data_IF_928843644518
#
_entry.id   IF_928843644518
#
_cell.length_a   1.000
_cell.length_b   1.000
_cell.length_c   1.000
_cell.angle_alpha   90.00
_cell.angle_beta   90.00
_cell.angle_gamma   90.00
#
_symmetry.space_group_name_H-M   'P 1'
#
loop_
_entity.id
_entity.type
_entity.pdbx_description
1 polymer ?
#
# COMPACT_ATOMS: atom_id res chain seq x y z
N UNK A 1 -10.91 -19.01 19.36
CA UNK A 1 -12.22 -18.26 19.81
C UNK A 1 -13.37 -18.99 19.43
N UNK A 2 -14.17 -19.35 20.08
CA UNK A 2 -15.42 -19.74 20.02
C UNK A 2 -16.47 -18.08 19.57
N UNK A 3 -16.91 -18.50 18.56
CA UNK A 3 -18.13 -17.43 18.59
C UNK A 3 -19.20 -17.45 19.27
N UNK A 4 -19.62 -16.31 20.30
CA UNK A 4 -20.33 -16.67 20.99
C UNK A 4 -22.14 -17.21 20.23
N UNK A 5 -22.44 -17.75 20.98
CA UNK A 5 -24.34 -18.24 20.41
C UNK A 5 -24.90 -17.27 19.96
N UNK A 6 -25.85 -17.29 18.70
CA UNK A 6 -26.73 -16.86 18.67
C UNK A 6 -28.04 -16.33 19.42
N UNK A 7 -27.60 -17.24 20.84
CA UNK A 7 -28.70 -16.76 21.81
C UNK A 7 -28.36 -15.42 22.47
N UNK A 8 -26.75 -15.08 22.27
CA UNK A 8 -26.72 -13.76 23.21
C UNK A 8 -27.68 -12.95 22.73
N UNK A 9 -28.20 -11.81 23.86
CA UNK A 9 -28.99 -10.45 23.40
C UNK A 9 -28.19 -9.68 22.63
N UNK A 10 -26.85 -9.91 22.81
CA UNK A 10 -26.05 -8.88 21.90
C UNK A 10 -26.36 -9.06 20.15
N UNK A 11 -26.78 -10.04 19.53
CA UNK A 11 -26.83 -10.28 18.43
C UNK A 11 -28.76 -9.88 17.89
N UNK A 12 -29.52 -9.96 18.84
CA UNK A 12 -30.82 -10.22 18.14
C UNK A 12 -31.24 -9.19 17.60
N UNK A 13 -31.78 -9.60 16.08
CA UNK A 13 -32.19 -8.50 15.11
C UNK A 13 -33.21 -7.15 15.67
N UNK A 14 -32.40 -6.12 15.50
CA UNK A 14 -33.29 -5.15 14.93
C UNK A 14 -34.50 -5.29 14.76
N UNK A 15 -35.58 -4.97 15.83
CA UNK A 15 -37.62 -4.97 15.54
C UNK A 15 -37.45 -3.80 14.40
N UNK A 16 -36.70 -3.00 14.11
CA UNK A 16 -37.30 -2.19 13.03
C UNK A 16 -36.59 -2.30 11.54
N UNK A 17 -37.84 -2.30 10.97
CA UNK A 17 -37.20 -2.96 9.25
C UNK A 17 -36.79 -1.85 8.54
N UNK A 18 -35.85 -2.38 7.71
CA UNK A 18 -35.14 -0.69 7.36
C UNK A 18 -35.87 -0.35 5.94
N UNK A 19 -35.81 1.32 6.32
CA UNK A 19 -36.49 2.31 5.51
C UNK A 19 -36.46 1.65 3.98
N UNK A 20 -34.84 1.71 3.56
CA UNK A 20 -34.63 1.92 2.44
C UNK A 20 -35.15 0.28 0.86
N UNK A 21 -36.09 0.64 0.09
CA UNK A 21 -36.20 -0.88 -0.67
C UNK A 21 -35.36 -1.50 -1.05
N UNK A 22 -33.77 -0.79 -0.83
CA UNK A 22 -33.08 -1.53 -1.52
C UNK A 22 -32.12 -2.20 -0.52
N UNK A 23 -32.30 -1.80 0.73
CA UNK A 23 -32.00 -2.37 1.87
C UNK A 23 -32.56 -3.96 2.17
N UNK A 24 -33.98 -3.40 1.89
CA UNK A 24 -35.25 -4.92 2.15
C UNK A 24 -34.97 -5.89 1.17
N UNK A 25 -34.24 -5.34 -0.01
CA UNK A 25 -34.04 -5.96 -1.34
C UNK A 25 -32.70 -7.08 -0.73
N UNK A 26 -31.66 -6.33 -0.09
CA UNK A 26 -30.44 -6.80 0.11
C UNK A 26 -30.53 -8.18 1.39
N UNK A 27 -31.12 -7.52 2.24
CA UNK A 27 -32.05 -8.39 3.17
C UNK A 27 -32.49 -9.92 2.73
N UNK A 28 -33.05 -9.50 2.23
CA UNK A 28 -33.67 -10.61 1.14
C UNK A 28 -33.01 -11.10 0.48
N UNK A 29 -32.09 -10.87 -0.45
CA UNK A 29 -30.90 -11.64 -1.28
C UNK A 29 -30.20 -12.50 -0.23
N UNK A 30 -29.51 -11.85 0.70
CA UNK A 30 -28.65 -12.47 1.48
C UNK A 30 -29.51 -13.55 2.27
N UNK A 31 -30.91 -13.82 3.14
CA UNK A 31 -31.61 -15.04 3.29
C UNK A 31 -32.07 -16.09 2.39
N UNK A 32 -32.48 -15.41 0.75
CA UNK A 32 -32.12 -16.55 -0.11
C UNK A 32 -30.64 -17.15 -0.46
N UNK A 33 -29.69 -16.51 -0.09
CA UNK A 33 -28.51 -17.04 -0.65
C UNK A 33 -27.55 -18.04 0.52
N UNK A 34 -28.16 -18.06 1.63
CA UNK A 34 -28.45 -18.93 3.27
C UNK A 34 -28.82 -20.06 3.28
N UNK A 35 -30.08 -19.91 2.19
CA UNK A 35 -30.99 -20.88 2.14
C UNK A 35 -30.77 -21.95 1.78
N UNK A 36 -30.55 -23.19 2.13
CA UNK A 36 -30.38 -24.51 1.26
C UNK A 36 -31.12 -24.98 -0.06
N UNK A 37 -32.64 -24.54 0.85
CA UNK A 37 -33.68 -25.07 -0.74
C UNK A 37 -33.62 -24.17 -1.95
N UNK A 38 -33.34 -22.71 -1.57
CA UNK A 38 -32.96 -22.43 -2.95
C UNK A 38 -31.60 -22.46 -3.75
N UNK A 39 -30.49 -22.84 -2.95
CA UNK A 39 -29.15 -22.78 -3.19
C UNK A 39 -29.55 -24.60 -4.31
N UNK A 40 -30.22 -25.31 -3.69
CA UNK A 40 -30.68 -26.18 -4.33
C UNK A 40 -31.48 -26.34 -6.18
N UNK A 41 -31.97 -25.79 -5.79
CA UNK A 41 -33.27 -24.59 -6.89
C UNK A 41 -32.01 -24.41 -8.01
N UNK A 42 -31.34 -22.87 -7.63
CA UNK A 42 -30.24 -22.28 -8.03
C UNK A 42 -29.85 -23.48 -9.15
N UNK A 43 -28.59 -24.83 -8.24
CA UNK A 43 -28.25 -25.28 -8.69
C UNK A 43 -29.04 -26.34 -10.08
N UNK A 44 -30.11 -26.41 -9.97
CA UNK A 44 -30.55 -26.62 -11.31
C UNK A 44 -30.71 -26.12 -12.37
N UNK A 45 -30.72 -24.76 -12.29
CA UNK A 45 -30.75 -23.61 -13.88
C UNK A 45 -29.50 -23.59 -14.29
N UNK A 46 -28.75 -23.58 -15.45
CA UNK A 46 -27.48 -23.74 -15.69
C UNK A 46 -26.28 -22.54 -15.79
N UNK A 47 -27.31 -21.57 -16.04
CA UNK A 47 -26.62 -19.98 -15.47
C UNK A 47 -26.34 -19.69 -14.40
N UNK A 48 -27.37 -20.36 -13.25
CA UNK A 48 -27.03 -20.17 -11.98
C UNK A 48 -26.30 -21.18 -11.36
N UNK A 49 -26.35 -21.67 -11.90
CA UNK A 49 -25.65 -23.25 -11.37
C UNK A 49 -23.56 -22.81 -12.21
N UNK A 50 -23.82 -22.26 -12.99
CA UNK A 50 -22.20 -21.35 -13.22
C UNK A 50 -22.04 -19.98 -12.17
N UNK A 51 -22.50 -19.11 -12.20
CA UNK A 51 -22.75 -18.55 -11.16
C UNK A 51 -21.86 -18.74 -9.35
N UNK A 52 -22.81 -19.68 -9.09
CA UNK A 52 -22.86 -20.48 -7.91
C UNK A 52 -21.60 -21.01 -7.85
N UNK A 53 -20.55 -21.85 -9.04
CA UNK A 53 -19.54 -21.81 -8.97
C UNK A 53 -18.50 -21.14 -8.62
N UNK A 54 -18.77 -20.01 -9.76
CA UNK A 54 -17.22 -18.97 -9.73
C UNK A 54 -17.53 -18.34 -8.41
N UNK A 55 -18.80 -18.29 -7.51
CA UNK A 55 -18.75 -17.53 -5.90
C UNK A 55 -17.96 -18.76 -5.06
N UNK A 56 -18.05 -19.82 -5.40
CA UNK A 56 -17.87 -20.84 -3.94
C UNK A 56 -16.37 -20.94 -4.18
N UNK A 57 -15.76 -20.85 -5.70
CA UNK A 57 -14.77 -20.53 -5.77
C UNK A 57 -13.82 -19.29 -5.45
N UNK A 58 -14.31 -18.31 -5.53
CA UNK A 58 -14.17 -17.14 -5.07
C UNK A 58 -14.18 -17.08 -3.05
N UNK A 59 -14.90 -17.88 -2.73
CA UNK A 59 -15.12 -18.08 -1.49
C UNK A 59 -14.06 -18.69 -0.46
N UNK A 60 -13.52 -19.35 -1.24
CA UNK A 60 -12.66 -20.89 -1.09
C UNK A 60 -11.42 -19.71 -1.67
N UNK A 61 -11.06 -19.21 -2.27
CA UNK A 61 -9.70 -18.07 -2.31
C UNK A 61 -9.30 -17.19 -1.63
N UNK A 62 -10.73 -17.03 -0.71
CA UNK A 62 -10.88 -15.73 0.58
C UNK A 62 -10.71 -16.76 1.50
N UNK A 63 -11.01 -17.89 2.10
CA UNK A 63 -10.43 -18.51 2.88
C UNK A 63 -8.96 -19.11 2.83
N UNK A 64 -8.83 -19.66 1.92
CA UNK A 64 -7.28 -20.04 1.41
C UNK A 64 -6.20 -18.87 1.25
N UNK A 65 -7.03 -17.73 1.17
CA UNK A 65 -5.77 -16.44 1.10
C UNK A 65 -4.55 -16.50 1.62
N UNK A 66 -4.88 -16.90 3.13
CA UNK A 66 -3.18 -16.68 3.35
C UNK A 66 -2.04 -17.41 3.19
N UNK A 67 -2.80 -19.00 2.75
CA UNK A 67 -1.77 -19.51 2.38
C UNK A 67 -1.49 -19.22 1.19
N UNK A 68 -2.29 -18.70 0.14
CA UNK A 68 -0.91 -18.14 -1.09
C UNK A 68 -0.31 -16.93 -0.94
N UNK A 69 -0.27 -16.07 0.47
CA UNK A 69 0.83 -15.30 0.99
C UNK A 69 1.89 -15.66 1.49
N UNK A 70 1.43 -16.95 2.14
CA UNK A 70 2.46 -17.71 2.91
C UNK A 70 3.31 -18.58 2.12
N UNK A 71 2.47 -19.29 0.50
CA UNK A 71 3.83 -20.01 -0.19
C UNK A 71 4.72 -18.98 -1.12
N UNK A 72 3.89 -17.72 -1.18
CA UNK A 72 5.16 -16.73 -1.91
C UNK A 72 5.95 -15.88 -0.70
N UNK A 73 5.79 -16.39 0.50
CA UNK A 73 6.54 -15.73 1.17
C UNK A 73 7.97 -17.04 1.73
N UNK A 74 7.06 -18.26 1.40
CA UNK A 74 8.24 -19.07 2.01
C UNK A 74 9.18 -19.28 0.39
N UNK A 75 8.69 -19.03 -0.74
CA UNK A 75 9.29 -19.29 -2.04
C UNK A 75 10.37 -18.40 -2.11
N UNK A 76 10.16 -16.94 -1.34
CA UNK A 76 10.90 -15.71 -1.18
C UNK A 76 12.14 -16.27 -0.10
N UNK A 77 11.86 -16.67 0.70
CA UNK A 77 12.82 -17.04 1.47
C UNK A 77 13.58 -17.95 1.56
N UNK A 78 13.26 -19.10 0.86
CA UNK A 78 13.90 -20.27 0.65
C UNK A 78 14.70 -19.91 -0.52
N UNK A 79 14.65 -18.79 -1.33
CA UNK A 79 15.63 -18.48 -2.64
C UNK A 79 14.45 -19.35 -3.87
N UNK A 80 13.98 -19.83 -3.58
CA UNK A 80 13.23 -20.32 -5.11
C UNK A 80 12.64 -19.54 -6.43
N UNK A 81 12.58 -18.08 -6.12
CA UNK A 81 12.58 -17.37 -6.76
C UNK A 81 13.79 -16.63 -7.48
N UNK A 82 14.84 -17.06 -6.62
CA UNK A 82 16.05 -16.52 -7.26
C UNK A 82 16.79 -17.81 -8.00
N UNK A 83 16.78 -18.92 -7.31
CA UNK A 83 17.09 -19.94 -8.01
C UNK A 83 16.36 -20.17 -9.76
N UNK A 84 15.19 -19.70 -9.81
CA UNK A 84 14.70 -20.08 -11.24
C UNK A 84 14.42 -19.11 -12.01
N UNK A 85 15.27 -17.80 -11.66
CA UNK A 85 15.21 -16.50 -12.39
C UNK A 85 16.04 -16.65 -13.87
N UNK A 86 16.72 -17.29 -14.23
CA UNK A 86 17.15 -16.96 -15.37
C UNK A 86 17.72 -18.64 -16.08
N UNK A 87 16.73 -19.71 -15.63
CA UNK A 87 16.78 -21.29 -15.83
C UNK A 87 15.53 -21.78 -15.95
N UNK A 88 15.23 -23.20 -16.21
CA UNK A 88 14.46 -24.12 -16.31
C UNK A 88 15.55 -25.08 -15.55
N UNK A 89 15.01 -25.49 -14.49
CA UNK A 89 15.32 -26.75 -13.53
C UNK A 89 14.43 -27.62 -13.28
N UNK A 90 15.03 -29.02 -13.15
CA UNK A 90 13.91 -30.41 -12.21
C UNK A 90 13.36 -30.28 -10.65
N UNK A 91 12.92 -30.43 -10.38
CA UNK A 91 12.41 -31.03 -8.93
C UNK A 91 13.64 -31.32 -8.05
N UNK A 92 14.85 -32.14 -8.70
CA UNK A 92 16.33 -32.65 -7.57
C UNK A 92 16.81 -31.25 -7.27
N UNK A 93 17.26 -30.38 -8.91
CA UNK A 93 17.70 -29.06 -8.99
C UNK A 93 17.35 -28.16 -8.41
N UNK A 94 15.64 -28.29 -7.96
CA UNK A 94 15.25 -26.88 -6.84
C UNK A 94 15.53 -27.24 -5.69
N UNK A 95 15.22 -28.97 -5.08
CA UNK A 95 15.24 -29.13 -3.87
C UNK A 95 16.63 -29.12 -3.19
N UNK A 96 17.66 -29.58 -4.50
CA UNK A 96 19.27 -28.72 -3.77
C UNK A 96 19.29 -27.49 -3.46
N UNK A 97 19.11 -26.49 -4.37
CA UNK A 97 19.04 -25.11 -4.43
C UNK A 97 18.37 -24.79 -3.31
N UNK A 98 17.10 -25.17 -2.77
CA UNK A 98 16.47 -24.79 -1.40
C UNK A 98 16.80 -24.97 -0.50
N UNK A 99 17.88 -26.15 -0.10
CA UNK A 99 17.95 -27.12 1.06
C UNK A 99 16.57 -27.84 0.93
N UNK A 100 16.13 -28.23 0.24
CA UNK A 100 14.25 -28.96 1.19
C UNK A 100 14.38 -30.69 0.38
N UNK A 101 13.61 -31.02 1.86
CA UNK A 101 13.76 -32.37 1.34
C UNK A 101 12.75 -32.91 0.21
N UNK A 102 12.91 -33.76 -0.82
CA UNK A 102 12.49 -33.51 -2.24
C UNK A 102 10.71 -33.63 -2.33
N UNK A 103 9.92 -34.31 -1.13
CA UNK A 103 8.67 -33.79 -1.29
C UNK A 103 8.14 -32.43 -0.97
N UNK A 104 9.06 -32.01 0.14
CA UNK A 104 8.73 -30.69 0.60
C UNK A 104 8.72 -29.38 -0.76
N UNK A 105 9.87 -29.88 -1.66
CA UNK A 105 9.84 -28.89 -2.33
C UNK A 105 8.90 -29.19 -4.05
N UNK A 106 8.40 -30.67 -4.03
CA UNK A 106 7.45 -31.06 -5.00
C UNK A 106 6.19 -30.27 -4.00
N UNK A 107 5.76 -30.13 -2.96
CA UNK A 107 4.64 -29.22 -2.61
C UNK A 107 4.55 -27.87 -2.50
N UNK A 108 5.92 -27.21 -2.57
CA UNK A 108 6.16 -25.84 -2.96
C UNK A 108 5.73 -25.38 -4.29
N UNK A 109 6.62 -26.06 -5.13
CA UNK A 109 6.73 -25.97 -6.27
C UNK A 109 5.06 -26.34 -6.77
N UNK A 110 4.53 -27.53 -6.86
CA UNK A 110 2.59 -27.51 -7.00
C UNK A 110 2.33 -26.15 -6.77
N UNK A 111 2.40 -25.40 -5.37
CA UNK A 111 1.77 -24.17 -4.63
C UNK A 111 1.98 -23.56 -5.48
N UNK A 112 2.75 -22.91 -5.75
CA UNK A 112 3.81 -21.75 -6.66
C UNK A 112 3.42 -21.90 -7.78
N UNK A 113 3.21 -22.98 -8.52
CA UNK A 113 2.63 -23.04 -10.03
C UNK A 113 1.18 -23.09 -10.25
N UNK A 114 0.66 -22.97 -8.74
CA UNK A 114 -1.15 -22.82 -9.18
C UNK A 114 -1.24 -21.50 -8.52
N UNK A 115 -0.59 -20.76 -8.08
CA UNK A 115 -0.70 -19.17 -8.13
C UNK A 115 0.45 -18.14 -8.89
N UNK A 116 0.60 -18.94 -9.66
CA UNK A 116 1.82 -18.29 -11.41
C UNK A 116 3.05 -17.68 -10.46
N UNK A 117 3.54 -17.97 -9.69
CA UNK A 117 4.98 -17.89 -9.60
C UNK A 117 5.42 -17.82 -10.14
N UNK A 118 5.70 -20.24 -10.52
CA UNK A 118 6.45 -20.70 -11.38
C UNK A 118 5.19 -21.04 -11.92
N UNK A 119 5.83 -21.77 -13.24
CA UNK A 119 5.24 -22.48 -14.27
C UNK A 119 6.10 -23.60 -15.17
N UNK A 120 5.22 -24.83 -15.06
CA UNK A 120 5.89 -25.83 -15.32
C UNK A 120 6.15 -25.79 -17.43
N UNK A 121 7.10 -25.86 -17.61
CA UNK A 121 7.46 -25.83 -19.09
C UNK A 121 7.77 -27.27 -19.83
N UNK A 122 8.13 -28.33 -19.28
CA UNK A 122 8.00 -29.57 -19.52
C UNK A 122 7.97 -30.40 -18.15
N UNK A 123 7.34 -31.81 -18.59
CA UNK A 123 7.37 -32.63 -17.60
C UNK A 123 8.60 -32.84 -17.13
N UNK A 124 8.21 -32.36 -15.39
CA UNK A 124 9.07 -32.18 -13.78
C UNK A 124 10.02 -31.42 -14.33
N UNK A 125 9.66 -30.04 -15.57
CA UNK A 125 10.43 -28.84 -15.06
C UNK A 125 10.01 -27.61 -14.89
N UNK A 126 10.49 -26.71 -14.41
CA UNK A 126 9.89 -25.24 -13.80
C UNK A 126 10.57 -24.12 -14.14
N UNK A 127 10.12 -22.98 -14.94
CA UNK A 127 10.65 -21.54 -14.27
C UNK A 127 9.53 -20.85 -13.74
N UNK A 128 10.20 -19.22 -13.57
CA UNK A 128 9.15 -18.62 -12.95
C UNK A 128 7.97 -18.08 -14.02
N UNK A 129 6.46 -18.01 -13.46
CA UNK A 129 5.48 -17.52 -14.25
C UNK A 129 5.78 -16.39 -13.59
N UNK A 130 4.79 -15.99 -14.92
CA UNK A 130 4.77 -14.57 -14.77
C UNK A 130 4.88 -13.42 -13.27
N UNK A 131 3.75 -13.90 -12.41
CA UNK A 131 3.73 -13.43 -11.04
C UNK A 131 5.24 -13.17 -10.44
N UNK A 132 5.68 -14.68 -10.55
CA UNK A 132 7.13 -14.57 -9.88
C UNK A 132 7.99 -14.42 -10.47
N UNK A 133 8.47 -13.59 -11.78
CA UNK A 133 9.09 -13.29 -12.63
C UNK A 133 8.95 -11.63 -12.32
N UNK A 134 7.65 -10.86 -12.46
CA UNK A 134 6.89 -9.56 -12.14
C UNK A 134 7.58 -9.27 -10.47
N UNK A 135 7.24 -10.04 -9.61
CA UNK A 135 7.92 -10.05 -8.10
C UNK A 135 9.16 -10.01 -7.71
N UNK A 136 10.19 -10.76 -8.33
CA UNK A 136 11.81 -11.17 -8.72
C UNK A 136 12.14 -9.83 -9.02
N UNK A 137 11.86 -9.28 -10.22
CA UNK A 137 12.34 -7.98 -11.25
C UNK A 137 12.03 -6.39 -10.32
N UNK A 138 11.25 -6.70 -9.29
CA UNK A 138 10.56 -5.31 -8.02
C UNK A 138 11.36 -5.39 -7.08
N UNK A 139 12.28 -4.75 -6.65
CA UNK A 139 13.16 -4.75 -5.43
C UNK A 139 12.30 -4.09 -4.60
N UNK A 140 11.22 -3.50 -4.97
CA UNK A 140 10.62 -2.93 -3.77
C UNK A 140 9.43 -3.39 -3.23
N UNK A 141 8.98 -4.30 -3.98
CA UNK A 141 8.08 -6.08 -3.99
C UNK A 141 8.45 -6.94 -2.59
N UNK A 142 9.59 -7.24 -3.26
CA UNK A 142 10.39 -8.27 -2.51
C UNK A 142 11.07 -7.46 -1.36
N UNK A 143 11.38 -6.10 -0.81
CA UNK A 143 11.46 -5.12 0.54
C UNK A 143 10.29 -5.42 1.27
N UNK A 144 9.05 -5.24 0.58
CA UNK A 144 7.65 -5.01 1.27
C UNK A 144 7.49 -6.47 1.49
N UNK A 145 7.77 -7.61 1.25
CA UNK A 145 7.90 -9.08 1.63
C UNK A 145 8.42 -9.46 2.47
N UNK A 146 9.48 -8.68 2.91
CA UNK A 146 10.71 -9.12 3.88
C UNK A 146 10.07 -8.38 5.30
N UNK A 147 8.95 -7.56 5.21
CA UNK A 147 8.47 -6.57 6.51
C UNK A 147 6.94 -7.19 6.84
N UNK A 148 6.44 -8.78 6.00
CA UNK A 148 5.06 -9.35 6.08
C UNK A 148 5.14 -9.91 7.25
N UNK A 149 6.37 -10.31 8.33
CA UNK A 149 6.58 -10.82 9.31
C UNK A 149 5.99 -10.16 10.15
N UNK A 150 6.29 -8.99 10.58
CA UNK A 150 5.61 -8.32 11.72
C UNK A 150 3.96 -7.93 11.47
N UNK A 151 3.57 -7.89 10.42
CA UNK A 151 2.02 -8.22 9.83
C UNK A 151 1.67 -9.55 9.92
N UNK A 152 2.27 -10.48 9.85
CA UNK A 152 1.60 -11.82 10.11
C UNK A 152 1.68 -12.57 11.72
N UNK A 153 2.49 -11.80 12.57
CA UNK A 153 2.34 -12.03 14.10
C UNK A 153 1.00 -11.20 14.46
N UNK A 154 1.33 -10.18 13.72
CA UNK A 154 -0.39 -8.98 14.13
C UNK A 154 -1.81 -9.92 13.40
N UNK A 155 -1.70 -10.47 12.32
CA UNK A 155 -2.94 -11.29 11.81
C UNK A 155 -2.94 -12.53 11.79
N UNK A 156 -1.95 -13.16 12.77
CA UNK A 156 -2.35 -14.16 13.98
C UNK A 156 -3.71 -14.06 14.62
N UNK A 157 -4.21 -13.07 15.41
CA UNK A 157 -5.10 -13.14 15.92
C UNK A 157 -6.11 -11.70 15.22
N UNK A 158 -6.77 -11.51 14.20
CA UNK A 158 -6.78 -10.41 13.50
C UNK A 158 -8.33 -9.61 15.06
N UNK A 159 -8.64 -10.55 15.12
CA UNK A 159 -10.08 -10.12 16.54
C UNK A 159 -9.03 -9.32 17.58
N UNK A 160 -7.94 -9.72 18.14
CA UNK A 160 -7.43 -9.11 19.23
C UNK A 160 -6.54 -8.02 18.53
N UNK A 161 -6.17 -8.17 17.51
CA UNK A 161 -5.34 -6.76 17.01
C UNK A 161 -6.81 -5.52 16.73
N UNK A 162 -8.13 -5.42 16.31
CA UNK A 162 -8.91 -4.71 16.51
C UNK A 162 -9.82 -4.63 17.41
N UNK A 163 -9.31 -4.68 18.80
CA UNK A 163 -9.90 -4.57 20.32
C UNK A 163 -8.68 -3.96 20.84
N UNK A 164 -7.39 -3.96 20.68
CA UNK A 164 -6.38 -3.55 21.12
C UNK A 164 -5.27 -3.67 20.49
N UNK A 165 -4.77 -2.43 19.67
CA UNK A 165 -3.91 -2.07 18.67
C UNK A 165 -2.31 -1.66 18.91
N UNK A 166 -2.62 -1.33 20.60
CA UNK A 166 -1.76 -1.04 20.81
C UNK A 166 -0.02 -1.78 21.54
N UNK A 167 -0.73 -3.15 21.38
CA UNK A 167 0.24 -4.24 21.13
C UNK A 167 0.71 -4.78 19.76
N UNK A 168 0.35 -4.16 19.09
CA UNK A 168 0.80 -4.71 17.67
C UNK A 168 2.43 -4.52 17.48
N UNK A 169 2.84 -5.40 16.70
CA UNK A 169 4.08 -6.11 16.61
C UNK A 169 4.92 -4.85 15.32
N UNK A 170 4.13 -4.49 14.32
CA UNK A 170 3.85 -3.62 13.21
C UNK A 170 4.05 -2.29 13.98
N UNK A 171 3.45 -2.21 14.94
CA UNK A 171 3.83 -0.70 15.79
C UNK A 171 5.02 -0.22 16.15
N UNK A 172 5.72 -0.91 16.65
CA UNK A 172 6.72 -0.60 17.55
C UNK A 172 7.76 -0.86 16.39
N UNK A 173 7.57 -0.53 14.95
CA UNK A 173 8.70 -1.14 14.19
C UNK A 173 8.85 0.54 13.37
N UNK A 174 7.88 1.60 13.67
CA UNK A 174 7.80 3.02 13.06
C UNK A 174 8.06 3.82 14.24
N UNK A 175 9.33 4.37 14.19
CA UNK A 175 9.54 5.48 15.17
C UNK A 175 9.33 6.59 15.06
N UNK A 176 8.25 7.25 14.28
CA UNK A 176 7.65 8.56 14.31
C UNK A 176 5.81 8.32 14.88
N UNK A 177 5.61 6.79 15.07
CA UNK A 177 4.22 6.38 15.91
C UNK A 177 4.03 7.02 17.18
N UNK A 178 5.41 6.55 17.85
CA UNK A 178 5.03 6.91 19.10
C UNK A 178 6.41 7.69 19.77
N UNK A 179 7.10 8.81 18.32
CA UNK A 179 7.87 10.16 19.19
C UNK A 179 8.92 9.65 19.49
N UNK A 180 9.34 8.01 19.69
CA UNK A 180 10.77 7.43 20.45
C UNK A 180 11.58 7.44 18.81
N UNK A 181 12.67 9.01 18.95
CA UNK A 181 13.30 8.77 17.94
C UNK A 181 14.64 7.85 18.14
N UNK A 182 14.66 7.57 19.09
CA UNK A 182 15.91 6.89 19.69
C UNK A 182 16.43 5.36 19.12
N UNK A 183 15.98 4.96 17.95
CA UNK A 183 16.29 3.63 17.55
C UNK A 183 16.88 4.17 16.06
N UNK A 184 18.44 4.20 16.06
CA UNK A 184 18.69 4.59 14.25
C UNK A 184 18.36 3.18 13.55
N UNK A 185 18.62 2.41 14.38
CA UNK A 185 18.43 0.73 13.25
C UNK A 185 17.23 0.63 12.88
N UNK A 186 16.34 0.86 13.79
CA UNK A 186 14.51 1.10 12.91
C UNK A 186 14.62 2.06 12.31
N UNK A 187 15.35 3.63 12.35
CA UNK A 187 14.69 4.15 11.31
C UNK A 187 15.56 3.90 10.21
N UNK A 188 16.74 3.44 9.93
CA UNK A 188 17.33 2.86 9.02
C UNK A 188 16.79 1.74 8.50
N UNK A 189 16.52 1.03 8.41
CA UNK A 189 15.50 -0.02 7.85
C UNK A 189 14.08 0.55 7.68
N UNK A 190 13.82 1.24 8.25
CA UNK A 190 12.33 2.15 7.49
C UNK A 190 12.73 2.88 5.93
N UNK A 191 13.96 3.73 6.30
CA UNK A 191 14.28 4.32 5.22
C UNK A 191 14.65 3.21 4.16
N UNK A 192 14.84 2.71 4.02
CA UNK A 192 15.60 1.38 3.06
C UNK A 192 14.53 0.60 2.63
N UNK A 193 13.65 0.29 3.21
CA UNK A 193 12.32 -0.22 2.75
C UNK A 193 11.75 1.06 2.05
N UNK A 194 11.02 1.96 2.66
CA UNK A 194 10.59 3.00 1.88
C UNK A 194 11.24 3.46 0.66
N UNK A 195 12.76 3.72 0.48
CA UNK A 195 13.10 3.92 -0.41
C UNK A 195 13.41 2.82 -2.01
N UNK A 196 13.00 1.71 -1.64
CA UNK A 196 13.08 0.68 -2.64
C UNK A 196 11.86 0.75 -2.99
N UNK A 197 10.89 0.98 -2.42
CA UNK A 197 9.18 0.81 -2.84
C UNK A 197 9.10 2.29 -3.46
N UNK A 198 9.39 3.00 -3.10
CA UNK A 198 9.25 4.62 -3.55
C UNK A 198 9.78 4.66 -5.45
N UNK A 199 11.30 3.53 -5.22
CA UNK A 199 11.52 3.66 -6.67
C UNK A 199 10.56 3.21 -7.91
N UNK A 200 9.56 1.88 -7.58
CA UNK A 200 8.42 1.64 -7.85
C UNK A 200 7.14 2.67 -8.77
N UNK A 201 7.15 3.39 -7.40
CA UNK A 201 6.23 5.02 -7.46
C UNK A 201 6.58 5.66 -7.80
N UNK A 202 7.78 6.73 -8.01
CA UNK A 202 8.18 7.35 -8.17
C UNK A 202 7.90 7.54 -9.59
N UNK A 203 8.53 7.06 -10.19
CA UNK A 203 8.09 6.70 -12.26
C UNK A 203 6.56 7.10 -12.91
N UNK A 204 5.66 6.38 -11.94
CA UNK A 204 4.73 6.52 -12.15
C UNK A 204 4.00 7.88 -11.90
N UNK A 205 4.70 8.62 -10.85
CA UNK A 205 3.71 9.92 -10.32
C UNK A 205 4.91 10.81 -11.44
N UNK A 206 5.55 10.74 -11.54
CA UNK A 206 6.47 11.90 -12.62
C UNK A 206 6.14 11.72 -13.79
N UNK A 207 5.53 10.36 -14.52
CA UNK A 207 4.98 10.66 -15.85
C UNK A 207 3.61 11.48 -15.64
N UNK A 208 3.11 11.73 -14.50
CA UNK A 208 1.69 11.66 -14.17
C UNK A 208 1.57 13.44 -14.01
N UNK A 209 3.26 14.26 -13.54
CA UNK A 209 3.28 15.45 -13.05
C UNK A 209 3.85 16.47 -14.20
N UNK A 210 4.35 17.39 -13.77
CA UNK A 210 4.93 17.90 -14.76
C UNK A 210 5.71 19.62 -13.69
N UNK A 211 6.91 19.64 -13.87
CA UNK A 211 7.71 20.80 -13.60
C UNK A 211 8.31 21.56 -14.96
N UNK A 212 8.02 22.89 -14.95
CA UNK A 212 8.61 23.65 -15.71
C UNK A 212 9.90 24.26 -15.34
N UNK A 213 10.86 24.69 -15.90
CA UNK A 213 12.14 25.41 -16.18
C UNK A 213 11.84 26.37 -14.59
N UNK A 214 12.78 26.08 -13.61
CA UNK A 214 13.02 27.15 -12.61
C UNK A 214 12.37 27.08 -11.86
N UNK A 215 11.22 25.83 -12.06
CA UNK A 215 10.55 25.42 -10.38
C UNK A 215 11.51 24.67 -9.90
N UNK A 216 10.96 25.06 -8.12
CA UNK A 216 11.72 24.64 -6.84
C UNK A 216 10.39 23.39 -6.43
N UNK A 217 11.16 22.37 -6.31
CA UNK A 217 10.05 21.64 -6.14
C UNK A 217 10.79 20.80 -4.16
N UNK A 218 10.10 21.07 -3.45
CA UNK A 218 10.07 20.09 -1.74
C UNK A 218 9.22 19.11 -1.69
N UNK A 219 9.89 17.65 -1.79
CA UNK A 219 9.79 16.43 -1.24
C UNK A 219 9.60 16.62 0.56
N UNK A 220 8.54 16.73 0.93
CA UNK A 220 8.20 16.27 2.33
C UNK A 220 8.00 14.93 2.69
N UNK A 221 8.64 14.55 3.95
CA UNK A 221 9.18 12.92 4.02
C UNK A 221 9.55 12.42 2.94
N UNK A 222 10.43 12.64 2.68
CA UNK A 222 11.13 12.43 1.37
C UNK A 222 12.11 10.98 1.14
N UNK A 223 12.30 10.45 3.05
CA UNK A 223 13.12 9.82 3.31
C UNK A 223 14.96 9.71 2.79
N UNK A 224 15.28 8.56 1.96
CA UNK A 224 16.54 9.09 1.63
C UNK A 224 16.96 9.93 0.55
N UNK A 225 15.80 10.68 -0.18
CA UNK A 225 15.53 11.48 -1.31
C UNK A 225 15.63 10.59 -2.46
N UNK A 226 15.52 9.91 -2.88
CA UNK A 226 14.88 8.55 -3.99
C UNK A 226 14.04 9.78 -5.26
N UNK A 227 12.66 10.18 -4.63
CA UNK A 227 11.90 10.74 -5.49
C UNK A 227 12.05 12.36 -5.91
N UNK A 228 13.11 12.74 -4.99
CA UNK A 228 13.70 14.30 -5.22
C UNK A 228 14.42 14.05 -6.31
N UNK A 229 15.36 12.90 -6.25
CA UNK A 229 16.57 12.87 -7.41
C UNK A 229 16.43 12.19 -8.25
N UNK A 230 15.17 11.33 -8.70
CA UNK A 230 14.55 10.74 -9.85
C UNK A 230 13.82 12.14 -10.79
N UNK A 231 13.64 12.87 -9.63
CA UNK A 231 12.52 14.21 -10.10
C UNK A 231 13.69 15.31 -10.64
N UNK A 232 14.90 15.31 -9.90
CA UNK A 232 15.63 16.06 -10.99
C UNK A 232 16.32 15.46 -12.08
N UNK A 233 16.53 13.90 -12.22
CA UNK A 233 16.58 13.33 -13.69
C UNK A 233 16.17 13.33 -14.83
N UNK A 234 14.47 13.42 -14.16
CA UNK A 234 13.67 14.07 -15.04
C UNK A 234 13.46 15.21 -15.32
N UNK A 235 13.72 16.43 -14.88
CA UNK A 235 13.11 17.51 -14.78
C UNK A 235 14.61 18.13 -14.92
N UNK A 236 15.50 17.71 -15.55
CA UNK A 236 16.92 18.72 -15.64
C UNK A 236 17.10 20.53 -15.16
N UNK A 237 16.10 21.20 -15.60
CA UNK A 237 15.85 22.84 -15.27
C UNK A 237 15.12 22.85 -14.30
N UNK A 238 14.47 21.90 -13.59
CA UNK A 238 13.65 22.23 -11.81
C UNK A 238 15.17 22.13 -10.67
N UNK A 239 14.83 22.64 -9.95
CA UNK A 239 16.01 22.52 -8.68
C UNK A 239 14.82 21.87 -7.31
N UNK A 240 15.32 20.96 -6.86
CA UNK A 240 14.73 19.61 -5.86
C UNK A 240 15.38 19.49 -4.99
N UNK A 241 14.40 19.30 -3.60
CA UNK A 241 14.76 19.07 -2.02
C UNK A 241 14.26 18.27 -1.47
N UNK A 242 15.00 17.86 -0.63
CA UNK A 242 14.25 16.76 0.51
C UNK A 242 13.91 17.19 1.45
N UNK A 243 12.89 17.63 1.99
CA UNK A 243 12.71 17.52 3.56
C UNK A 243 12.12 16.40 4.44
N UNK A 244 12.92 16.04 5.65
CA UNK A 244 13.16 15.05 6.53
C UNK A 244 13.05 14.93 7.26
N UNK A 245 13.18 14.21 9.17
CA UNK A 245 13.90 14.63 10.43
C UNK A 245 15.57 14.21 10.14
N UNK A 246 16.45 15.05 11.13
CA UNK A 246 17.76 15.24 11.33
C UNK A 246 18.79 13.73 11.10
N UNK A 247 18.01 12.82 12.06
CA UNK A 247 18.44 11.39 11.57
C UNK A 247 18.54 10.70 10.37
N UNK A 248 17.04 10.67 9.43
CA UNK A 248 17.44 10.57 7.82
C UNK A 248 18.14 11.41 7.31
N UNK A 249 18.32 12.80 7.22
CA UNK A 249 19.05 12.99 6.52
C UNK A 249 20.45 13.15 6.68
N UNK A 250 20.46 12.82 7.91
CA UNK A 250 22.39 12.33 7.85
C UNK A 250 22.62 11.13 7.52
N UNK A 251 21.22 9.65 7.00
CA UNK A 251 21.72 8.62 6.39
C UNK A 251 21.67 8.63 5.00
N UNK A 252 21.30 9.92 4.62
CA UNK A 252 21.26 10.10 3.03
C UNK A 252 23.07 9.88 2.87
N UNK A 253 23.18 9.38 1.96
CA UNK A 253 24.64 8.46 0.86
C UNK A 253 25.01 9.74 -0.03
N UNK A 254 26.58 10.25 0.77
CA UNK A 254 27.50 11.64 0.48
C UNK A 254 27.14 11.82 -1.10
N UNK A 255 27.16 10.87 -2.17
CA UNK A 255 27.50 10.70 -3.25
C UNK A 255 26.16 10.94 -3.83
N UNK A 256 24.96 11.50 -3.61
CA UNK A 256 23.33 11.77 -3.39
C UNK A 256 23.25 13.15 -2.76
N UNK A 257 24.45 13.77 -2.02
CA UNK A 257 24.18 15.18 -1.38
C UNK A 257 24.16 16.18 -2.83
N UNK A 258 24.64 15.74 -3.89
CA UNK A 258 24.99 16.96 -4.66
C UNK A 258 23.78 16.95 -5.76
N UNK A 259 22.92 15.98 -5.55
CA UNK A 259 21.64 15.39 -6.89
C UNK A 259 20.54 16.36 -6.59
N UNK A 260 20.22 16.82 -5.00
CA UNK A 260 18.90 17.42 -4.30
C UNK A 260 19.42 18.75 -3.59
N UNK A 261 18.96 19.75 -3.12
CA UNK A 261 18.77 20.20 -2.06
C UNK A 261 18.34 19.28 -0.56
N UNK A 262 19.02 19.64 0.05
CA UNK A 262 18.84 19.10 1.96
C UNK A 262 18.56 19.68 2.96
N UNK A 263 17.33 19.67 3.30
CA UNK A 263 16.38 20.24 4.01
C UNK A 263 15.79 19.18 5.36
N UNK A 264 16.87 19.38 6.80
CA UNK A 264 16.02 19.03 7.60
C UNK A 264 15.39 19.76 8.96
N UNK A 265 14.44 18.97 9.12
CA UNK A 265 13.44 19.47 9.95
C UNK A 265 12.01 18.49 10.52
N UNK A 266 11.03 19.08 11.09
CA UNK A 266 9.71 18.29 11.53
C UNK A 266 9.04 18.97 10.76
N UNK A 267 8.25 18.16 9.95
CA UNK A 267 7.44 18.57 8.91
C UNK A 267 5.90 18.95 9.96
N UNK A 268 5.66 18.90 11.31
CA UNK A 268 4.57 19.05 12.14
C UNK A 268 4.83 20.73 12.92
N UNK A 269 6.54 20.75 13.17
CA UNK A 269 6.72 21.84 14.01
C UNK A 269 7.73 22.91 13.48
N UNK A 270 8.75 22.30 12.89
CA UNK A 270 9.43 23.30 12.43
C UNK A 270 9.04 24.03 10.97
N UNK A 271 9.71 25.41 10.46
CA UNK A 271 9.44 25.97 9.58
C UNK A 271 9.86 25.24 7.98
N UNK A 272 8.47 25.38 7.36
CA UNK A 272 8.53 24.64 6.06
C UNK A 272 9.19 25.92 5.00
N UNK A 273 10.63 25.85 4.19
CA UNK A 273 11.14 26.21 3.58
C UNK A 273 9.94 27.40 2.65
N UNK A 274 9.93 28.72 2.34
CA UNK A 274 9.17 29.65 1.48
C UNK A 274 9.80 29.61 0.28
N UNK A 275 11.09 29.52 -0.15
CA UNK A 275 11.73 29.19 -1.21
C UNK A 275 11.76 28.34 -2.36
N UNK A 276 10.11 27.47 -2.13
CA UNK A 276 9.65 26.27 -2.93
C UNK A 276 8.46 26.09 -3.42
N UNK A 277 8.07 26.27 -4.97
CA UNK A 277 7.08 26.31 -5.23
C UNK A 277 6.30 25.80 -5.51
N UNK A 278 6.53 24.43 -5.39
CA UNK A 278 5.90 23.30 -5.22
C UNK A 278 6.04 22.13 -4.49
N UNK A 279 5.33 21.66 -3.73
CA UNK A 279 5.77 20.17 -2.84
C UNK A 279 5.15 19.38 -2.91
N UNK A 280 5.61 18.40 -2.71
CA UNK A 280 5.05 16.93 -2.69
C UNK A 280 5.21 16.37 -1.61
N UNK A 281 3.98 15.03 -1.23
CA UNK A 281 3.47 14.70 -0.28
C UNK A 281 3.32 13.13 -1.01
N UNK A 282 4.51 12.23 -0.96
CA UNK A 282 4.96 11.37 -1.53
C UNK A 282 4.25 9.76 0.14
N UNK A 283 3.22 9.19 -0.28
CA UNK A 283 3.10 8.09 1.25
C UNK A 283 3.36 8.90 2.03
N UNK A 284 2.90 10.15 2.39
CA UNK A 284 3.10 10.76 3.50
C UNK A 284 1.53 10.99 4.40
N UNK A 285 0.67 11.04 3.92
CA UNK A 285 -1.00 11.12 4.71
C UNK A 285 -1.22 10.57 4.56
N UNK A 286 -1.23 9.35 3.73
CA UNK A 286 -1.91 7.69 4.21
C UNK A 286 -1.21 7.32 5.75
N UNK A 287 0.00 7.41 6.07
CA UNK A 287 0.73 7.19 7.27
C UNK A 287 0.25 7.73 8.66
N UNK A 288 -0.57 8.82 8.05
CA UNK A 288 -1.39 9.86 9.76
C UNK A 288 -2.79 10.13 9.44
N UNK A 289 -2.74 10.17 11.02
CA UNK A 289 -4.33 10.48 11.32
C UNK A 289 -5.06 11.70 10.82
N UNK A 290 -6.56 11.83 10.74
CA UNK A 290 -7.04 13.29 9.92
C UNK A 290 -6.42 14.21 10.72
N UNK A 291 -6.35 14.49 11.86
CA UNK A 291 -5.96 15.71 12.76
C UNK A 291 -4.41 16.01 12.16
N UNK A 292 -3.55 15.35 12.38
CA UNK A 292 -2.20 15.20 11.40
C UNK A 292 -2.32 15.57 10.05
N UNK A 293 -2.93 15.22 9.46
CA UNK A 293 -3.04 15.75 8.10
C UNK A 293 -4.10 16.50 7.60
N UNK A 294 -4.57 17.75 8.19
CA UNK A 294 -5.14 18.44 8.19
C UNK A 294 -3.86 19.35 8.69
N UNK A 295 -3.74 19.39 9.70
CA UNK A 295 -2.52 20.31 9.90
C UNK A 295 -1.15 20.66 8.72
N UNK A 296 -0.59 19.00 8.76
CA UNK A 296 0.08 19.24 7.88
C UNK A 296 0.01 19.81 6.47
N UNK A 297 -1.12 19.70 5.61
CA UNK A 297 -2.21 20.09 4.47
C UNK A 297 -1.97 22.06 4.56
N UNK A 298 -2.26 22.25 6.07
CA UNK A 298 -2.13 23.89 6.11
C UNK A 298 -0.77 24.61 6.39
N UNK A 299 -0.49 23.87 6.65
CA UNK A 299 1.21 24.25 6.70
C UNK A 299 2.22 24.17 5.46
N UNK A 300 1.57 22.94 4.33
CA UNK A 300 1.69 23.37 2.90
C UNK A 300 1.65 24.64 2.55
N UNK A 301 -0.03 24.90 2.54
CA UNK A 301 -0.46 25.92 2.37
C UNK A 301 0.00 26.97 2.33
N UNK A 302 0.99 27.47 3.41
CA UNK A 302 1.10 28.73 4.20
C UNK A 302 2.85 28.45 3.47
N UNK A 303 3.08 28.08 3.42
CA UNK A 303 5.10 27.69 2.80
C UNK A 303 4.70 27.52 1.02
N UNK A 304 3.98 27.19 0.61
CA UNK A 304 3.83 27.67 -0.67
C UNK A 304 3.26 29.24 -0.78
N UNK A 305 4.37 29.63 -2.06
CA UNK A 305 3.65 31.72 -2.59
C UNK A 305 1.96 31.39 -3.79
N UNK A 306 1.79 32.65 -4.13
CA UNK A 306 0.60 32.07 -4.69
C UNK A 306 0.68 31.61 -5.78
N UNK A 307 -0.50 31.04 -6.39
CA UNK A 307 0.10 30.28 -7.08
C UNK A 307 0.71 28.96 -7.52
N UNK A 308 1.45 28.67 -5.99
CA UNK A 308 2.41 27.16 -6.13
C UNK A 308 1.19 26.26 -5.94
N UNK A 309 1.90 24.76 -6.31
CA UNK A 309 1.51 23.44 -6.43
C UNK A 309 1.66 22.66 -5.36
N UNK A 310 0.63 21.86 -4.92
CA UNK A 310 0.93 20.63 -4.30
C UNK A 310 0.61 19.28 -4.48
N UNK A 311 1.39 18.44 -4.82
CA UNK A 311 1.54 17.49 -4.88
C UNK A 311 1.28 16.04 -4.00
N UNK A 312 0.03 15.41 -3.77
CA UNK A 312 0.12 14.06 -3.34
C UNK A 312 -0.14 13.12 -4.27
N UNK A 313 0.50 11.90 -3.67
CA UNK A 313 1.17 10.67 -4.11
C UNK A 313 0.97 9.74 -3.41
N UNK A 314 -0.43 9.00 -3.22
CA UNK A 314 -0.22 7.45 -2.65
C UNK A 314 -1.42 6.66 -3.31
N UNK A 315 -1.04 5.22 -2.17
CA UNK A 315 -2.28 4.71 -2.80
C UNK A 315 -3.54 5.29 -2.21
N UNK A 316 -4.70 4.76 -2.49
CA UNK A 316 -6.17 5.57 -2.74
C UNK A 316 -7.18 4.46 -2.45
N UNK A 317 -8.14 4.48 -1.49
CA UNK A 317 -9.12 3.72 -1.31
C UNK A 317 -10.51 4.22 -2.29
N UNK A 318 -10.96 3.00 -2.57
CA UNK A 318 -12.30 3.12 -3.29
C UNK A 318 -11.60 2.65 -4.89
N UNK A 319 -10.23 1.99 -5.45
CA UNK A 319 -9.98 2.45 -6.41
C UNK A 319 -10.43 1.52 -7.69
N UNK A 320 -10.74 1.89 -8.56
CA UNK A 320 -11.46 0.72 -9.38
C UNK A 320 -10.67 -0.33 -9.51
N UNK A 321 -10.98 -1.65 -9.57
CA UNK A 321 -9.97 -3.14 -9.91
C UNK A 321 -8.92 -3.05 -8.31
N UNK A 322 -9.33 -2.61 -7.44
CA UNK A 322 -7.87 -2.38 -6.41
C UNK A 322 -8.63 -2.34 -5.56
N UNK A 323 -10.11 -2.15 -4.88
CA UNK A 323 -10.59 -1.94 -3.44
C UNK A 323 -10.57 -2.63 -2.33
N UNK A 324 -10.05 -3.89 -2.38
CA UNK A 324 -9.13 -4.73 -1.56
C UNK A 324 -7.92 -4.66 -1.28
N UNK A 325 -7.05 -4.16 -2.03
CA UNK A 325 -6.17 -3.47 -2.14
C UNK A 325 -5.94 -2.58 -0.77
N UNK A 326 -6.81 -1.54 -1.16
CA UNK A 326 -6.94 -0.28 0.06
C UNK A 326 -7.73 -0.47 1.42
N UNK A 327 -8.78 -1.10 1.64
CA UNK A 327 -9.57 -1.32 2.63
C UNK A 327 -8.99 -2.45 3.11
N UNK A 328 -8.86 -3.77 2.72
CA UNK A 328 -8.22 -4.86 3.36
C UNK A 328 -6.99 -4.92 3.91
N UNK A 329 -5.89 -4.90 2.97
CA UNK A 329 -4.22 -4.85 2.98
C UNK A 329 -4.02 -3.26 4.06
N UNK A 330 -4.25 -2.17 3.00
CA UNK A 330 -3.97 -0.85 4.20
C UNK A 330 -4.94 -0.76 4.93
N UNK A 331 -6.02 -0.99 4.84
CA UNK A 331 -7.17 -0.86 6.10
C UNK A 331 -6.02 -1.34 7.29
N UNK A 332 -6.27 -2.65 7.25
CA UNK A 332 -5.46 -3.65 8.55
C UNK A 332 -3.83 -3.59 8.84
N UNK A 333 -3.15 -2.84 7.35
CA UNK A 333 -1.59 -2.14 7.78
C UNK A 333 -1.77 -0.88 8.89
N UNK A 334 -2.34 -0.26 8.31
CA UNK A 334 -2.40 0.92 9.32
C UNK A 334 -2.82 0.72 10.70
N UNK A 335 -3.82 -0.02 10.38
CA UNK A 335 -4.64 0.00 11.48
C UNK A 335 -3.48 -1.01 13.04
N UNK A 336 -2.64 -1.73 11.98
CA UNK A 336 -1.65 -2.54 13.25
C UNK A 336 -0.31 -1.26 13.65
N UNK A 337 0.04 -0.37 12.37
CA UNK A 337 1.02 0.85 12.66
C UNK A 337 0.50 0.61 13.85
N UNK A 338 -0.69 1.41 14.10
CA UNK A 338 -1.51 2.04 14.97
C UNK A 338 -1.42 3.64 14.65
N UNK A 339 -1.15 4.14 13.22
CA UNK A 339 -1.31 5.87 12.56
C UNK A 339 -1.94 5.66 10.94
N UNK A 340 -2.87 6.41 10.95
CA UNK A 340 -3.43 6.56 9.36
C UNK A 340 -4.50 5.71 8.91
N UNK A 341 -4.94 5.82 7.89
CA UNK A 341 -6.01 5.24 7.47
C UNK A 341 -6.32 5.42 5.77
N UNK A 342 -6.66 4.12 5.28
CA UNK A 342 -6.92 4.48 3.93
C UNK A 342 -7.45 5.54 3.52
N UNK A 343 -7.23 6.42 2.32
CA UNK A 343 -8.12 7.90 2.19
C UNK A 343 -8.57 7.56 0.76
N UNK A 344 -10.23 7.93 0.72
CA UNK A 344 -10.60 7.89 -0.71
C UNK A 344 -9.93 9.44 -1.85
N UNK A 345 -9.47 9.41 -2.48
CA UNK A 345 -9.27 10.77 -3.24
C UNK A 345 -10.26 11.80 -3.14
N UNK A 346 -11.83 11.53 -2.69
CA UNK A 346 -13.03 12.38 -2.43
C UNK A 346 -12.34 12.82 -1.48
N UNK A 347 -12.25 12.20 0.13
CA UNK A 347 -11.65 12.88 1.37
C UNK A 347 -10.58 13.64 1.33
N UNK A 348 -9.76 12.87 0.82
CA UNK A 348 -8.29 13.78 0.14
C UNK A 348 -8.74 15.31 -0.51
N UNK A 349 -9.57 15.37 -1.34
CA UNK A 349 -10.15 16.67 -2.19
C UNK A 349 -10.65 17.51 -0.87
N UNK A 350 -11.20 16.94 0.07
CA UNK A 350 -12.04 17.56 0.92
C UNK A 350 -11.51 18.29 1.82
N UNK A 351 -10.23 17.40 2.18
CA UNK A 351 -9.08 17.81 3.09
C UNK A 351 -8.32 18.62 2.62
N UNK A 352 -7.45 18.90 1.08
CA UNK A 352 -7.70 20.00 0.44
C UNK A 352 -7.75 21.39 0.21
N UNK A 353 -9.35 21.21 0.52
CA UNK A 353 -10.23 22.42 0.27
C UNK A 353 -10.44 23.22 1.47
N UNK A 354 -10.79 22.22 2.26
CA UNK A 354 -10.40 22.48 3.96
C UNK A 354 -9.47 23.33 4.12
N UNK A 355 -8.20 22.98 4.03
CA UNK A 355 -6.72 23.74 3.98
C UNK A 355 -6.62 25.02 2.89
N UNK A 356 -7.91 25.35 1.90
CA UNK A 356 -7.71 26.25 1.01
C UNK A 356 -7.08 26.28 -0.65
N UNK A 357 -7.17 24.75 -0.79
CA UNK A 357 -6.47 24.61 -1.77
C UNK A 357 -7.35 24.36 -2.98
N UNK A 358 -7.27 25.34 -4.29
CA UNK A 358 -8.21 24.87 -5.41
C UNK A 358 -7.50 24.35 -6.29
N UNK A 359 -8.33 23.97 -7.75
CA UNK A 359 -8.09 23.70 -8.63
C UNK A 359 -7.63 22.36 -8.66
N UNK A 360 -7.99 21.22 -8.06
CA UNK A 360 -8.23 20.41 -7.12
C UNK A 360 -8.09 19.16 -8.61
N UNK A 361 -6.77 18.70 -9.16
CA UNK A 361 -6.98 17.48 -10.04
C UNK A 361 -6.45 16.38 -9.89
N UNK A 362 -6.98 15.36 -9.95
CA UNK A 362 -6.48 13.96 -10.24
C UNK A 362 -5.46 13.73 -11.71
N UNK A 363 -4.13 13.57 -11.47
CA UNK A 363 -3.85 12.76 -12.61
C UNK A 363 -3.59 11.62 -13.32
N UNK A 364 -3.48 11.06 -14.53
CA UNK A 364 -3.65 9.74 -14.60
C UNK A 364 -2.73 9.36 -14.48
N UNK A 365 -2.63 8.18 -13.50
CA UNK A 365 -1.76 6.62 -13.61
C UNK A 365 -1.11 5.67 -14.07
N UNK A 366 -0.47 5.47 -15.03
CA UNK A 366 -0.35 3.87 -14.99
C UNK A 366 -1.34 2.80 -14.52
N UNK A 367 -0.32 2.86 -13.30
CA UNK A 367 -0.89 1.91 -12.54
C UNK A 367 -1.52 2.00 -11.44
N UNK A 368 -3.36 2.65 -10.94
CA UNK A 368 -3.91 2.81 -9.89
C UNK A 368 -3.83 2.15 -9.00
N UNK A 369 -3.80 0.93 -8.85
CA UNK A 369 -3.62 0.30 -7.83
C UNK A 369 -2.26 0.52 -7.07
N UNK A 370 -1.01 1.25 -7.44
CA UNK A 370 0.12 1.17 -6.60
C UNK A 370 -0.09 2.68 -6.46
N UNK A 371 -0.16 3.56 -6.84
CA UNK A 371 -0.05 4.99 -6.94
C UNK A 371 -1.77 5.91 -7.49
N UNK A 372 -1.74 6.76 -7.02
CA UNK A 372 -2.72 7.92 -7.87
C UNK A 372 -2.05 8.81 -7.19
N UNK A 373 -2.39 10.06 -8.23
CA UNK A 373 -1.59 11.76 -8.02
C UNK A 373 -3.22 12.58 -8.17
N UNK A 374 -2.85 13.37 -7.13
CA UNK A 374 -3.71 14.57 -6.89
C UNK A 374 -2.79 16.07 -7.17
N UNK A 375 -3.12 17.14 -8.01
CA UNK A 375 -2.46 18.49 -7.67
C UNK A 375 -3.58 19.15 -6.98
N UNK A 376 -3.20 20.32 -6.33
CA UNK A 376 -3.99 21.50 -6.19
C UNK A 376 -3.14 22.32 -5.66
N UNK A 377 -3.77 23.54 -6.10
CA UNK A 377 -3.18 24.65 -6.27
C UNK A 377 -3.66 26.27 -5.28
N UNK A 378 -2.51 27.04 -4.55
CA UNK A 378 -2.53 27.86 -3.57
C UNK A 378 -3.25 29.11 -4.59
N UNK A 379 -4.52 29.67 -4.65
CA UNK A 379 -5.02 30.86 -4.88
C UNK A 379 -4.18 32.07 -5.14
N UNK A 380 -4.12 32.67 -6.34
CA UNK A 380 -3.52 33.81 -6.59
C UNK A 380 -4.54 34.90 -6.12
N UNK A 381 -3.59 35.32 -4.61
CA UNK A 381 -4.30 36.23 -4.12
C UNK A 381 -3.48 37.76 -5.02
N UNK A 382 -4.05 38.20 -5.91
CA UNK A 382 -4.13 39.61 -6.36
C UNK A 382 -5.01 41.02 -5.29
N UNK A 383 -3.85 41.31 -4.73
CA UNK A 383 -3.96 42.49 -3.87
C UNK A 383 -3.72 43.81 -5.01
N UNK A 384 -5.78 43.90 -5.13
CA UNK A 384 -5.62 45.40 -5.75
C UNK A 384 -5.79 46.41 -4.95
#
# INVERSE_FOLDING_TARGET
>A
MAIPSTTDSKYAPSKERPAGRYARFLLWRNRMLRSKTFQKWAARLPIAQSIARTRATDLHHILAGFVYSQTLSAAHKLGLLECLKDQIATLDEIASACDLEHDAALTLIKAATAIDLLQEVEPNTWTLGELGASIHGNPGVQSMLRHHDLLYRDMADPAHLLRAREGAALRGYWPYVDGDHNDPVAAARYSELMADSQHLIANHILDAIRLKPGQRLLDIGGGTGTFARLASERFPDATTAVFDLPQVIAAISPRHRGEMEVVSGNMFEDPIPKSFDTISLVRILHDHDDGPVDHLLSRCFDALPNGGELIIAEPMAGTRNAKAIGHTYFGFYLWAMGSGRPRTRKELTAALKRAGFHGIKENRTHIPALVRVITAKKPNVIFY
#
